data_IF_245791410219
#
_entry.id   IF_245791410219
#
_cell.length_a   1.000
_cell.length_b   1.000
_cell.length_c   1.000
_cell.angle_alpha   90.00
_cell.angle_beta   90.00
_cell.angle_gamma   90.00
#
_symmetry.space_group_name_H-M   'P 1'
#
loop_
_entity.id
_entity.type
_entity.pdbx_description
1 polymer ?
#
# COMPACT_ATOMS: atom_id res chain seq x y z
N UNK A 1 25.51 9.87 8.76
CA UNK A 1 24.71 10.29 7.32
C UNK A 1 23.91 9.88 7.36
N UNK A 2 22.27 10.76 6.89
CA UNK A 2 21.17 10.06 7.41
C UNK A 2 21.17 8.77 6.38
N UNK A 3 21.66 9.08 5.46
CA UNK A 3 21.31 7.73 3.85
C UNK A 3 22.45 6.37 3.89
N UNK A 4 23.45 6.19 4.96
CA UNK A 4 24.60 5.15 4.95
C UNK A 4 23.38 3.75 4.66
N UNK A 5 22.24 4.12 5.62
CA UNK A 5 21.59 2.81 5.52
C UNK A 5 20.94 2.04 4.24
N UNK A 6 20.41 3.33 3.01
CA UNK A 6 20.34 3.36 1.71
C UNK A 6 21.28 2.62 1.15
N UNK A 7 22.43 2.78 1.55
CA UNK A 7 23.56 2.93 0.37
C UNK A 7 24.24 1.00 0.57
N UNK A 8 23.76 0.25 1.56
CA UNK A 8 24.00 -1.00 1.95
C UNK A 8 23.10 -1.92 0.70
N UNK A 9 23.42 -2.31 0.17
CA UNK A 9 22.42 -3.35 -0.97
C UNK A 9 22.00 -4.28 -0.39
N UNK A 10 23.17 -5.10 0.34
CA UNK A 10 22.76 -6.42 1.05
C UNK A 10 22.18 -6.56 2.73
N UNK A 11 21.89 -5.18 2.58
CA UNK A 11 20.45 -4.79 3.47
C UNK A 11 19.28 -4.74 3.01
N UNK A 12 19.07 -3.92 1.97
CA UNK A 12 18.38 -3.16 1.27
C UNK A 12 17.52 -4.84 0.28
N UNK A 13 18.54 -5.73 0.08
CA UNK A 13 17.87 -6.89 -0.54
C UNK A 13 17.50 -7.66 0.30
N UNK A 14 18.08 -7.76 1.69
CA UNK A 14 16.87 -8.76 2.84
C UNK A 14 16.27 -8.04 3.19
N UNK A 15 15.75 -6.60 3.48
CA UNK A 15 14.89 -5.77 3.38
C UNK A 15 13.36 -6.08 2.44
N UNK A 16 14.03 -6.17 1.09
CA UNK A 16 13.40 -6.52 -0.31
C UNK A 16 12.55 -8.14 0.18
N UNK A 17 13.40 -8.97 0.70
CA UNK A 17 13.23 -9.94 0.28
C UNK A 17 12.44 -10.65 1.29
N UNK A 18 12.41 -9.97 3.24
CA UNK A 18 11.43 -9.66 3.94
C UNK A 18 9.81 -9.17 3.70
N UNK A 19 10.04 -8.10 3.22
CA UNK A 19 9.34 -7.04 2.49
C UNK A 19 8.38 -8.03 1.73
N UNK A 20 8.89 -9.10 0.66
CA UNK A 20 8.33 -9.89 -0.11
C UNK A 20 6.94 -10.79 1.13
N UNK A 21 7.69 -11.76 1.70
CA UNK A 21 6.95 -12.87 3.00
C UNK A 21 6.11 -11.79 3.22
N UNK A 22 6.50 -10.49 3.91
CA UNK A 22 5.26 -9.71 4.29
C UNK A 22 3.78 -9.73 3.50
N UNK A 23 4.57 -9.30 2.09
CA UNK A 23 3.26 -9.07 0.86
C UNK A 23 2.46 -10.46 0.95
N UNK A 24 2.87 -11.65 1.11
CA UNK A 24 2.32 -12.60 1.36
C UNK A 24 1.32 -13.18 2.24
N UNK A 25 2.12 -13.09 3.32
CA UNK A 25 1.16 -13.12 4.71
C UNK A 25 0.03 -12.11 4.89
N UNK A 26 0.50 -10.76 4.10
CA UNK A 26 -0.20 -9.49 4.43
C UNK A 26 -1.89 -9.99 3.22
N UNK A 27 -2.19 -10.63 2.59
CA UNK A 27 -2.61 -11.22 1.57
C UNK A 27 -3.56 -12.05 2.62
N UNK A 28 -2.84 -12.96 3.26
CA UNK A 28 -3.18 -14.27 3.85
C UNK A 28 -4.42 -13.44 5.55
N UNK A 29 -3.66 -12.71 5.67
CA UNK A 29 -4.07 -11.80 6.97
C UNK A 29 -5.22 -10.83 6.75
N UNK A 30 -5.36 -10.06 5.83
CA UNK A 30 -6.18 -9.08 5.19
C UNK A 30 -7.67 -9.85 4.78
N UNK A 31 -7.31 -11.13 3.64
CA UNK A 31 -8.71 -11.77 3.51
C UNK A 31 -9.41 -12.00 4.68
N UNK A 32 -8.30 -13.05 5.56
CA UNK A 32 -9.12 -13.40 6.43
C UNK A 32 -10.16 -12.38 7.29
N UNK A 33 -9.75 -11.02 7.54
CA UNK A 33 -10.18 -10.16 8.31
C UNK A 33 -11.62 -9.52 7.33
N UNK A 34 -11.37 -9.72 6.07
CA UNK A 34 -11.93 -9.29 5.19
C UNK A 34 -13.55 -10.31 5.04
N UNK A 35 -12.97 -11.79 5.13
CA UNK A 35 -14.45 -12.30 5.24
C UNK A 35 -15.15 -12.65 6.75
N UNK A 36 -14.08 -11.89 7.85
CA UNK A 36 -14.82 -11.87 9.39
C UNK A 36 -15.74 -10.91 9.57
N UNK A 37 -15.27 -9.39 9.09
CA UNK A 37 -15.71 -7.96 9.46
C UNK A 37 -16.24 -7.70 8.50
N UNK A 38 -16.32 -8.48 7.18
CA UNK A 38 -17.15 -7.12 5.71
C UNK A 38 -15.63 -6.93 5.06
N UNK A 39 -15.85 -6.09 3.76
CA UNK A 39 -14.98 -5.22 3.29
C UNK A 39 -14.51 -4.13 3.82
N UNK A 40 -15.16 -3.24 4.07
CA UNK A 40 -15.60 -1.95 4.10
C UNK A 40 -14.66 -1.48 5.75
N UNK A 41 -14.70 -2.33 7.00
CA UNK A 41 -14.36 -2.23 8.41
C UNK A 41 -12.51 -2.59 7.81
N UNK A 42 -12.17 -3.27 7.51
CA UNK A 42 -10.67 -3.87 6.76
C UNK A 42 -9.96 -2.90 6.00
N UNK A 43 -11.20 -2.98 4.99
CA UNK A 43 -10.29 -1.97 3.94
C UNK A 43 -9.74 0.22 4.56
N UNK A 44 -11.26 0.09 5.07
CA UNK A 44 -10.36 1.46 5.45
C UNK A 44 -9.42 1.32 6.68
N UNK A 45 -9.07 0.22 7.36
CA UNK A 45 -7.95 0.27 8.56
C UNK A 45 -6.89 0.18 7.78
N UNK A 46 -6.67 -1.17 6.36
CA UNK A 46 -5.49 -0.97 5.83
C UNK A 46 -4.78 0.52 5.56
N UNK A 47 -5.82 0.71 4.72
CA UNK A 47 -5.22 2.45 3.90
C UNK A 47 -5.14 3.46 4.79
N UNK A 48 -5.94 3.10 6.32
CA UNK A 48 -5.38 4.06 7.56
C UNK A 48 -4.21 4.16 7.48
N UNK A 49 -3.80 2.74 8.01
CA UNK A 49 -2.56 2.27 9.08
C UNK A 49 -1.54 2.75 7.78
N UNK A 50 -1.87 2.21 6.33
CA UNK A 50 -0.55 2.59 5.02
C UNK A 50 -0.27 4.23 4.72
N UNK A 51 -1.64 4.95 5.49
CA UNK A 51 -1.34 6.23 5.13
C UNK A 51 -0.43 7.11 6.01
N UNK A 52 -0.68 6.50 7.66
CA UNK A 52 0.26 6.42 8.68
C UNK A 52 1.56 6.00 8.59
N UNK A 53 1.51 5.30 7.96
CA UNK A 53 3.25 4.09 7.56
C UNK A 53 4.24 5.08 6.62
N UNK A 54 3.32 5.83 5.49
CA UNK A 54 4.07 6.80 4.51
C UNK A 54 4.20 8.70 5.45
N UNK A 55 3.66 8.61 6.39
CA UNK A 55 3.22 9.71 6.95
C UNK A 55 4.83 9.88 8.10
N UNK A 56 4.95 8.36 8.60
CA UNK A 56 6.22 8.26 9.58
C UNK A 56 7.28 7.96 8.70
N UNK A 57 7.22 7.44 7.34
CA UNK A 57 8.47 6.84 6.68
C UNK A 57 9.78 7.91 6.53
N UNK A 58 9.44 8.81 6.01
CA UNK A 58 11.07 9.56 6.08
C UNK A 58 11.24 9.91 7.39
N UNK A 59 10.89 10.12 8.72
CA UNK A 59 11.85 9.87 10.06
C UNK A 59 12.16 8.48 10.24
N UNK A 60 11.92 7.19 10.06
CA UNK A 60 12.41 5.80 10.10
C UNK A 60 13.31 5.46 8.97
N UNK A 61 13.74 6.29 7.81
CA UNK A 61 14.66 6.03 7.16
C UNK A 61 16.34 6.20 8.31
N UNK A 62 16.51 6.78 9.54
CA UNK A 62 17.57 7.26 10.04
C UNK A 62 17.95 5.70 10.79
N UNK A 63 16.90 4.54 11.25
CA UNK A 63 17.46 3.85 11.93
C UNK A 63 17.78 2.69 10.82
N UNK A 64 18.10 1.48 10.72
CA UNK A 64 17.91 -0.10 9.97
C UNK A 64 16.34 -0.76 10.72
N UNK A 65 16.40 -0.65 11.76
CA UNK A 65 15.38 -1.45 12.64
C UNK A 65 13.97 -0.75 11.93
N UNK A 66 14.18 0.32 12.04
CA UNK A 66 12.92 1.03 11.93
C UNK A 66 12.64 0.94 10.19
N UNK A 67 12.96 1.11 9.34
CA UNK A 67 13.36 1.15 8.49
C UNK A 67 12.98 -0.05 7.79
N UNK A 68 13.04 -0.65 8.05
CA UNK A 68 13.23 -2.92 8.32
C UNK A 68 11.75 -2.90 8.44
N UNK A 69 11.19 -2.21 9.87
CA UNK A 69 9.61 -2.64 10.28
C UNK A 69 8.57 -1.65 9.42
N UNK A 70 9.17 -0.68 9.03
CA UNK A 70 8.31 0.07 8.45
C UNK A 70 7.67 -0.72 7.04
N UNK A 71 8.92 -0.99 6.10
CA UNK A 71 8.81 -1.37 4.79
C UNK A 71 8.14 -2.80 5.27
N UNK A 72 8.25 -3.53 6.14
CA UNK A 72 7.79 -4.97 6.69
C UNK A 72 6.18 -4.46 6.46
N UNK A 73 5.70 -3.24 7.22
CA UNK A 73 4.34 -3.30 7.11
C UNK A 73 3.93 -2.40 6.12
N UNK A 74 4.55 -2.31 5.26
CA UNK A 74 4.00 -1.16 4.30
C UNK A 74 3.69 -2.17 3.07
N UNK A 75 4.79 -3.32 3.18
CA UNK A 75 4.50 -4.64 2.15
C UNK A 75 3.22 -5.38 2.66
N UNK A 76 3.36 -5.66 4.07
CA UNK A 76 1.78 -6.34 4.35
C UNK A 76 0.96 -5.83 3.90
N UNK A 77 0.32 -4.33 4.05
CA UNK A 77 -0.55 -3.40 3.61
C UNK A 77 -0.77 -3.72 1.96
N UNK A 78 0.49 -3.46 1.26
CA UNK A 78 0.46 -4.31 -0.02
C UNK A 78 -0.26 -5.23 -0.25
N UNK A 79 -0.14 -6.34 0.51
CA UNK A 79 -0.44 -7.48 -0.01
C UNK A 79 -1.71 -7.64 0.28
N UNK A 80 -2.60 -6.57 1.23
CA UNK A 80 -3.77 -6.54 1.45
C UNK A 80 -4.70 -5.92 0.84
N UNK A 81 -4.15 -5.09 0.10
CA UNK A 81 -4.62 -4.21 -1.27
C UNK A 81 -5.02 -5.23 -2.92
N UNK A 82 -4.15 -5.74 -2.72
CA UNK A 82 -4.59 -7.26 -3.99
C UNK A 82 -5.04 -8.05 -3.51
N UNK A 83 -5.36 -8.78 -2.18
CA UNK A 83 -6.24 -9.52 -1.90
C UNK A 83 -7.57 -9.19 -1.59
N UNK A 84 -7.75 -8.15 -0.81
CA UNK A 84 -9.28 -7.71 -0.69
C UNK A 84 -9.79 -6.83 -2.46
N UNK A 85 -9.17 -6.49 -2.87
CA UNK A 85 -9.82 -5.81 -4.28
C UNK A 85 -10.52 -6.47 -4.76
N UNK A 86 -10.09 -7.99 -5.52
CA UNK A 86 -11.14 -8.73 -5.56
C UNK A 86 -12.57 -8.84 -5.11
N UNK A 87 -12.56 -9.00 -3.83
CA UNK A 87 -13.91 -9.38 -3.09
C UNK A 87 -14.20 -8.54 -3.02
N UNK A 88 -14.44 -7.23 -3.25
CA UNK A 88 -14.64 -5.91 -2.97
C UNK A 88 -15.62 -5.65 -4.24
N UNK A 89 -15.14 -6.23 -5.25
CA UNK A 89 -15.74 -5.57 -6.72
C UNK A 89 -16.29 -6.85 -6.85
N UNK A 90 -16.65 -8.20 -6.54
CA UNK A 90 -17.64 -9.31 -6.71
C UNK A 90 -18.93 -8.51 -6.02
N UNK A 91 -18.72 -8.30 -4.61
CA UNK A 91 -19.30 -7.98 -3.46
C UNK A 91 -20.28 -6.59 -4.22
N UNK A 92 -19.67 -5.87 -5.17
CA UNK A 92 -20.30 -4.27 -5.12
C UNK A 92 -20.67 -4.65 -6.82
N UNK A 93 -20.18 -5.49 -7.74
CA UNK A 93 -20.56 -5.31 -9.18
C UNK A 93 -21.32 -7.20 -9.02
N UNK A 94 -21.73 -7.90 -8.33
CA UNK A 94 -22.00 -9.17 -8.01
C UNK A 94 -20.87 -10.02 -8.85
N UNK A 95 -21.17 -11.71 -8.95
CA UNK A 95 -20.09 -12.22 -9.57
C UNK A 95 -19.73 -12.64 -10.56
N UNK A 96 -20.91 -12.23 -11.53
CA UNK A 96 -19.99 -11.89 -12.96
C UNK A 96 -19.65 -11.37 -13.27
N UNK A 97 -20.24 -10.03 -12.81
CA UNK A 97 -19.69 -8.70 -13.48
C UNK A 97 -18.26 -8.19 -12.78
N UNK A 98 -18.04 -8.86 -11.50
CA UNK A 98 -17.05 -8.61 -10.58
C UNK A 98 -15.82 -8.28 -10.92
N UNK A 99 -15.21 -10.06 -11.54
CA UNK A 99 -14.06 -10.44 -12.13
C UNK A 99 -13.68 -9.39 -13.53
N UNK A 100 -14.77 -9.08 -13.71
CA UNK A 100 -14.51 -7.91 -15.28
C UNK A 100 -14.19 -6.43 -14.98
N UNK A 101 -15.22 -5.63 -13.66
CA UNK A 101 -14.67 -4.81 -13.56
C UNK A 101 -13.00 -4.82 -12.56
N UNK A 102 -12.67 -5.97 -11.66
CA UNK A 102 -11.42 -6.21 -11.11
C UNK A 102 -10.35 -5.89 -12.46
N UNK A 103 -10.46 -6.77 -13.71
CA UNK A 103 -9.50 -6.68 -14.49
C UNK A 103 -9.35 -5.36 -15.08
N UNK A 104 -10.21 -4.99 -15.10
CA UNK A 104 -10.21 -3.30 -15.85
C UNK A 104 -9.47 -2.41 -15.02
N UNK A 105 -9.45 -2.45 -13.61
CA UNK A 105 -8.91 -1.53 -12.33
C UNK A 105 -7.47 -2.08 -12.73
N UNK A 106 -6.99 -3.51 -12.55
CA UNK A 106 -6.31 -4.20 -12.25
C UNK A 106 -4.99 -3.82 -14.09
N UNK A 107 -5.79 -3.49 -14.69
CA UNK A 107 -5.01 -3.04 -15.88
C UNK A 107 -4.60 -1.15 -15.91
N UNK A 108 -5.66 -0.67 -15.35
CA UNK A 108 -5.29 0.77 -14.78
C UNK A 108 -4.71 1.25 -13.39
N UNK A 109 -4.21 -0.11 -12.84
CA UNK A 109 -3.20 0.06 -11.84
C UNK A 109 -1.48 -0.06 -12.01
N UNK A 110 -1.90 -1.24 -13.70
CA UNK A 110 -0.22 -1.27 -14.35
C UNK A 110 0.13 0.18 -15.22
N UNK A 111 -1.19 0.78 -15.79
CA UNK A 111 -0.48 1.85 -16.20
C UNK A 111 0.10 3.16 -15.55
N UNK A 112 -1.12 3.00 -14.30
CA UNK A 112 -1.02 4.05 -13.24
C UNK A 112 0.66 3.65 -12.75
N UNK A 113 1.24 2.39 -12.62
CA UNK A 113 2.69 2.04 -12.31
C UNK A 113 3.73 2.70 -13.07
N UNK A 114 3.77 2.30 -14.36
CA UNK A 114 4.08 2.83 -15.12
C UNK A 114 4.67 4.38 -15.35
N UNK A 115 3.58 5.07 -14.92
CA UNK A 115 3.53 6.91 -15.02
C UNK A 115 3.82 7.17 -14.19
N UNK A 116 3.54 6.33 -12.51
CA UNK A 116 3.74 6.82 -11.60
C UNK A 116 5.03 7.21 -10.94
N UNK A 117 5.79 5.63 -11.82
CA UNK A 117 7.86 5.42 -11.82
C UNK A 117 8.27 6.91 -12.34
N UNK A 118 7.43 7.16 -13.67
CA UNK A 118 8.39 8.38 -14.11
C UNK A 118 7.83 9.45 -13.23
N UNK A 119 6.47 9.50 -12.93
CA UNK A 119 6.50 10.90 -12.03
C UNK A 119 6.80 11.11 -10.91
N UNK A 120 7.03 9.93 -9.89
CA UNK A 120 7.89 10.07 -9.03
C UNK A 120 9.36 10.31 -9.44
N UNK A 121 9.93 10.00 -9.73
CA UNK A 121 11.47 10.09 -10.59
C UNK A 121 11.53 11.92 -10.80
N UNK A 122 10.72 12.47 -11.32
CA UNK A 122 10.46 13.93 -11.47
C UNK A 122 10.10 14.65 -10.55
N UNK A 123 9.26 14.13 -9.27
CA UNK A 123 9.03 14.78 -7.91
C UNK A 123 9.69 14.67 -6.92
N UNK A 124 10.45 13.15 -6.89
CA UNK A 124 11.58 12.75 -5.99
C UNK A 124 12.80 14.06 -6.68
N UNK A 125 13.06 14.16 -7.74
CA UNK A 125 14.07 15.31 -8.10
C UNK A 125 14.03 17.17 -7.64
N UNK A 126 12.32 17.37 -7.61
CA UNK A 126 12.47 18.61 -7.95
C UNK A 126 12.13 18.68 -6.71
N UNK A 127 11.61 18.30 -5.71
CA UNK A 127 10.38 18.33 -4.11
C UNK A 127 11.21 17.56 -2.79
N UNK A 128 12.22 16.33 -3.29
CA UNK A 128 12.85 15.65 -2.48
C UNK A 128 12.28 14.78 -2.24
N UNK A 129 12.11 13.52 -1.13
CA UNK A 129 11.78 12.08 -0.42
C UNK A 129 10.43 12.50 0.06
N UNK A 130 10.84 13.96 1.17
CA UNK A 130 9.47 13.77 2.20
C UNK A 130 8.23 14.22 1.39
N UNK A 131 8.29 15.01 0.58
CA UNK A 131 7.17 15.67 -0.04
C UNK A 131 6.40 14.45 -0.66
N UNK A 132 7.26 13.39 -1.71
CA UNK A 132 6.46 12.27 -2.09
C UNK A 132 5.77 11.22 -1.17
N UNK A 133 6.12 11.29 -0.23
CA UNK A 133 5.63 10.43 0.71
C UNK A 133 4.78 11.00 1.61
N UNK A 134 4.88 12.37 2.02
CA UNK A 134 3.77 12.97 2.55
C UNK A 134 2.42 12.92 1.96
N UNK A 135 2.43 13.67 0.21
CA UNK A 135 2.17 13.48 -0.61
C UNK A 135 0.42 12.04 -0.92
N UNK A 136 1.55 11.33 -1.03
CA UNK A 136 0.97 9.76 -1.01
C UNK A 136 0.53 9.19 0.20
N UNK A 137 0.69 10.18 1.18
CA UNK A 137 0.26 9.87 2.34
C UNK A 137 -1.15 10.27 2.59
N UNK A 138 -1.09 11.50 2.33
CA UNK A 138 -2.26 12.68 1.85
C UNK A 138 -3.82 11.54 1.49
N UNK A 139 -3.08 11.25 0.15
CA UNK A 139 -4.23 10.54 -1.20
C UNK A 139 -4.08 9.11 -0.32
N UNK A 140 -4.02 8.39 0.92
CA UNK A 140 -4.22 7.63 1.11
C UNK A 140 -5.21 7.23 2.50
N UNK A 141 -5.46 8.76 3.20
CA UNK A 141 -5.95 9.23 3.98
C UNK A 141 -7.09 9.83 3.56
N UNK A 142 -7.37 10.38 2.50
CA UNK A 142 -8.54 10.70 1.96
C UNK A 142 -9.11 9.44 1.38
N UNK A 143 -8.38 8.63 0.77
CA UNK A 143 -9.27 7.07 0.64
C UNK A 143 -10.01 6.70 1.59
N UNK A 144 -9.11 6.26 3.03
CA UNK A 144 -9.90 5.92 4.05
C UNK A 144 -11.01 6.47 4.59
N UNK A 145 -11.31 8.13 4.52
CA UNK A 145 -12.74 9.37 4.75
C UNK A 145 -13.10 8.47 3.52
N UNK A 146 -12.78 8.40 2.09
CA UNK A 146 -14.18 8.09 0.92
C UNK A 146 -14.42 6.85 1.11
N UNK A 147 -13.77 6.01 2.01
CA UNK A 147 -14.41 4.52 2.15
C UNK A 147 -15.45 4.50 3.50
N UNK A 148 -15.26 5.77 4.32
CA UNK A 148 -16.38 5.46 5.70
C UNK A 148 -17.75 6.04 5.00
N UNK A 149 -17.97 6.85 3.55
CA UNK A 149 -18.79 7.28 3.44
C UNK A 149 -19.79 6.14 2.57
N UNK A 150 -19.09 5.17 1.96
CA UNK A 150 -19.67 3.90 1.26
C UNK A 150 -20.65 3.40 2.42
N UNK A 151 -21.79 2.91 1.79
CA UNK A 151 -22.72 1.92 2.51
C UNK A 151 -21.82 0.73 3.22
N UNK A 152 -22.56 -0.09 3.84
CA UNK A 152 -22.24 -1.90 3.96
C UNK A 152 -21.81 -2.21 2.70
N UNK A 153 -20.18 -2.99 2.49
CA UNK A 153 -19.71 -3.77 1.54
C UNK A 153 -19.41 -4.58 2.24
#
# INVERSE_FOLDING_TARGET
>A
NTFDTLQDDSYLALVGGIGSIANGLGRTFWGMLQDKLGSKRPFMLLTTVQGVMMLSYPFMVHSRISFGLATFIFFLCLGGNFAMAPGICAKLFGAEAGPKVFSVLFSAFAVAAIFGTALNRRFLASYGFEFVFNFMAIVSLISAISISFLGKI
#
